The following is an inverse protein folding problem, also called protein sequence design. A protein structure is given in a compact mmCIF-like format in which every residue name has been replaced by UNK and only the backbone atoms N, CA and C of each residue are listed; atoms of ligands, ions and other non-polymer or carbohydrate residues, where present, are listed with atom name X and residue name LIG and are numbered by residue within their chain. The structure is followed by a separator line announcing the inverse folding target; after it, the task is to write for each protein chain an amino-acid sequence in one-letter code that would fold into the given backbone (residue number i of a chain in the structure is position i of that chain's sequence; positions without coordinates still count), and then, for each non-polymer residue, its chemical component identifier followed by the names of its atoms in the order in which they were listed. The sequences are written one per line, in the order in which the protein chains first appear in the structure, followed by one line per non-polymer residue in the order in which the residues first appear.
data_IF_271550299628
#
_entry.id   IF_271550299628
#
_cell.length_a   1.000
_cell.length_b   1.000
_cell.length_c   1.000
_cell.angle_alpha   90.00
_cell.angle_beta   90.00
_cell.angle_gamma   90.00
#
_symmetry.space_group_name_H-M   'P 1'
#
loop_
_entity.id
_entity.type
_entity.pdbx_description
1 polymer ?
#
# COMPACT_ATOMS: atom_id res chain seq x y z
N UNK A 1 58.30 28.71 26.28
CA UNK A 1 58.12 27.51 26.29
C UNK A 1 57.04 26.68 26.62
N UNK A 2 56.43 26.04 25.79
CA UNK A 2 56.20 24.28 24.97
C UNK A 2 55.09 23.95 24.22
N UNK A 3 55.17 24.22 22.87
CA UNK A 3 54.92 23.28 22.30
C UNK A 3 54.65 22.06 22.64
N UNK A 4 53.52 21.71 22.34
CA UNK A 4 52.91 21.06 21.03
C UNK A 4 53.21 19.46 21.43
N UNK A 5 51.72 18.44 21.33
CA UNK A 5 51.70 17.19 20.20
C UNK A 5 50.33 16.87 20.98
N UNK A 6 50.01 16.84 19.91
CA UNK A 6 49.57 16.26 18.42
C UNK A 6 48.52 15.12 18.41
N UNK A 7 47.85 15.04 17.48
CA UNK A 7 46.77 14.26 16.39
C UNK A 7 45.69 14.99 15.70
N UNK A 8 46.52 14.87 14.64
CA UNK A 8 45.84 15.52 13.27
C UNK A 8 45.80 13.98 12.40
N UNK A 9 44.38 12.94 12.28
CA UNK A 9 43.97 12.34 11.44
C UNK A 9 42.83 12.17 11.32
N UNK A 10 41.74 11.86 10.72
CA UNK A 10 42.09 12.14 9.06
C UNK A 10 39.96 12.60 8.38
N UNK A 11 40.61 13.74 7.41
CA UNK A 11 38.66 13.70 6.68
C UNK A 11 38.43 12.56 6.01
N UNK A 12 37.42 12.42 5.61
CA UNK A 12 36.61 11.54 4.69
C UNK A 12 35.55 10.75 5.30
N UNK A 13 34.66 10.69 6.22
CA UNK A 13 33.31 10.01 5.48
C UNK A 13 32.62 11.45 4.91
N UNK A 14 32.31 11.40 3.73
CA UNK A 14 31.50 11.77 3.23
C UNK A 14 29.68 11.43 4.04
N UNK A 15 29.16 12.78 4.50
CA UNK A 15 27.80 13.64 4.63
C UNK A 15 26.52 13.13 3.36
N UNK A 16 26.86 11.49 3.43
CA UNK A 16 25.87 10.98 2.10
C UNK A 16 24.40 11.53 2.57
N UNK A 17 23.84 13.19 1.90
CA UNK A 17 22.44 13.65 1.88
C UNK A 17 21.89 12.20 1.25
N UNK A 18 21.20 12.01 2.18
CA UNK A 18 20.20 10.85 1.96
C UNK A 18 18.51 11.35 0.73
N UNK A 19 19.09 10.68 -0.54
CA UNK A 19 18.14 10.82 -1.31
C UNK A 19 17.04 9.97 -1.08
N UNK A 20 15.95 10.87 -1.43
CA UNK A 20 14.86 10.24 -1.38
C UNK A 20 14.12 9.29 -2.41
N UNK A 21 15.17 8.41 -2.81
CA UNK A 21 14.81 8.09 -4.00
C UNK A 21 14.29 6.26 -3.55
N UNK A 22 13.60 5.84 -4.64
CA UNK A 22 12.85 4.32 -4.57
C UNK A 22 14.62 3.26 -4.17
N UNK A 23 15.48 3.66 -5.09
CA UNK A 23 16.74 2.88 -4.53
C UNK A 23 17.30 2.90 -3.48
N UNK A 24 17.36 3.98 -2.70
CA UNK A 24 18.21 4.22 -1.90
C UNK A 24 17.29 3.56 -0.34
N UNK A 25 16.35 2.78 -0.33
CA UNK A 25 15.75 2.76 0.55
C UNK A 25 15.16 0.72 0.75
N UNK A 26 15.68 0.34 0.66
CA UNK A 26 15.57 -1.66 0.71
C UNK A 26 16.67 -2.36 0.07
N UNK A 27 18.10 -1.74 0.66
CA UNK A 27 19.26 -2.78 1.01
C UNK A 27 19.53 -3.73 2.26
N UNK A 28 18.98 -3.37 3.28
CA UNK A 28 19.32 -3.72 4.14
C UNK A 28 17.93 -4.43 4.81
N UNK A 29 17.15 -5.30 4.49
CA UNK A 29 15.52 -5.47 5.81
C UNK A 29 15.74 -7.53 5.75
N UNK A 30 15.38 -7.89 6.65
CA UNK A 30 15.70 -9.35 7.37
C UNK A 30 14.38 -9.68 7.78
N UNK A 31 13.53 -10.88 7.95
CA UNK A 31 12.37 -11.44 8.12
C UNK A 31 12.67 -13.29 9.00
N UNK A 32 12.41 -12.93 10.28
CA UNK A 32 12.61 -14.28 10.67
C UNK A 32 11.11 -14.52 11.44
N UNK A 33 10.87 -15.70 11.79
CA UNK A 33 9.85 -16.62 12.30
C UNK A 33 10.14 -16.46 14.23
N UNK A 34 9.02 -15.89 14.75
CA UNK A 34 9.70 -16.19 16.37
C UNK A 34 8.82 -17.15 16.97
N UNK A 35 7.80 -17.24 16.14
CA UNK A 35 7.02 -18.62 16.86
C UNK A 35 7.38 -19.81 17.69
N UNK A 36 8.25 -20.48 17.29
CA UNK A 36 9.13 -21.53 17.66
C UNK A 36 9.46 -20.99 19.26
N UNK A 37 10.15 -19.30 19.02
CA UNK A 37 10.57 -19.26 20.37
C UNK A 37 9.81 -18.77 21.36
N UNK A 38 8.56 -18.18 21.29
CA UNK A 38 7.47 -17.56 21.85
C UNK A 38 6.86 -18.88 22.22
N UNK A 39 6.65 -19.83 22.29
CA UNK A 39 5.56 -21.31 22.00
C UNK A 39 6.50 -21.83 22.57
N UNK A 40 7.91 -22.60 22.35
CA UNK A 40 8.41 -23.20 22.99
C UNK A 40 9.86 -23.16 23.59
N UNK A 41 10.17 -21.59 23.91
CA UNK A 41 11.61 -21.23 24.41
C UNK A 41 11.67 -21.77 25.63
N UNK A 42 12.56 -21.51 26.58
CA UNK A 42 12.91 -21.91 27.57
C UNK A 42 12.00 -21.36 28.80
N UNK A 43 11.34 -20.30 28.27
CA UNK A 43 10.20 -19.70 29.11
C UNK A 43 8.33 -20.44 28.84
N UNK A 44 7.56 -20.18 29.60
CA UNK A 44 6.02 -20.88 29.69
C UNK A 44 5.50 -20.41 28.09
N UNK A 45 4.75 -21.34 27.36
CA UNK A 45 4.25 -20.31 26.41
C UNK A 45 3.77 -19.38 26.68
N UNK A 46 4.24 -18.39 25.68
CA UNK A 46 3.76 -16.67 25.52
C UNK A 46 2.45 -16.30 25.14
N UNK A 47 2.24 -17.39 24.28
CA UNK A 47 1.14 -17.16 23.21
C UNK A 47 0.44 -18.26 23.60
N UNK A 48 0.05 -19.11 25.04
CA UNK A 48 -0.95 -19.89 25.31
C UNK A 48 -2.44 -19.50 25.14
N UNK A 49 -2.58 -18.63 25.96
CA UNK A 49 -3.92 -17.77 25.12
C UNK A 49 -4.05 -17.73 23.80
N UNK A 50 -3.40 -17.69 22.83
CA UNK A 50 -3.49 -17.82 21.16
C UNK A 50 -3.96 -18.73 20.39
N UNK A 51 -4.82 -18.52 19.14
CA UNK A 51 -5.16 -19.85 18.58
C UNK A 51 -3.71 -20.79 17.95
N UNK A 52 -3.81 -21.94 18.27
CA UNK A 52 -2.52 -22.70 17.86
C UNK A 52 -2.00 -22.68 16.37
N UNK A 53 -3.10 -21.86 15.69
CA UNK A 53 -2.55 -21.65 14.00
C UNK A 53 -1.69 -20.64 13.95
N UNK A 54 -1.66 -19.39 15.22
CA UNK A 54 -1.28 -18.19 14.85
C UNK A 54 0.29 -18.57 15.14
N UNK A 55 1.08 -17.51 14.13
CA UNK A 55 2.66 -17.41 13.84
C UNK A 55 2.82 -16.45 13.66
N UNK A 56 4.39 -15.59 14.69
CA UNK A 56 4.57 -14.56 14.48
C UNK A 56 6.16 -14.22 13.98
N UNK A 57 5.75 -12.86 13.37
CA UNK A 57 7.08 -13.11 12.52
C UNK A 57 7.75 -11.59 13.19
N UNK A 58 9.05 -11.52 12.59
CA UNK A 58 9.69 -10.37 13.06
C UNK A 58 10.50 -9.76 11.48
N UNK A 59 10.02 -8.30 11.59
CA UNK A 59 11.07 -7.90 10.10
C UNK A 59 11.92 -6.70 11.09
N UNK A 60 13.13 -6.61 10.91
CA UNK A 60 14.04 -5.56 10.62
C UNK A 60 14.46 -5.34 9.50
N UNK A 61 14.50 -4.04 9.88
CA UNK A 61 14.66 -2.70 8.30
C UNK A 61 15.90 -1.76 9.03
N UNK A 62 16.37 -0.74 8.13
CA UNK A 62 17.01 0.38 8.22
C UNK A 62 15.77 1.36 8.21
N UNK A 63 15.92 2.22 9.39
CA UNK A 63 14.91 3.28 9.36
C UNK A 63 14.87 4.61 8.70
N UNK A 64 14.56 5.15 8.46
CA UNK A 64 14.11 5.84 7.05
C UNK A 64 14.79 7.25 8.02
N UNK A 65 15.41 8.58 7.29
CA UNK A 65 15.47 9.80 8.12
C UNK A 65 13.61 10.37 8.38
N UNK A 66 13.91 10.55 9.23
CA UNK A 66 12.60 11.02 10.37
C UNK A 66 11.83 10.18 10.81
N UNK A 67 12.48 8.89 10.68
CA UNK A 67 11.87 7.41 11.81
C UNK A 67 11.30 7.56 13.21
N UNK A 68 10.54 8.00 13.89
CA UNK A 68 10.38 8.04 14.97
C UNK A 68 10.53 6.83 15.86
N UNK A 69 12.11 6.53 16.46
CA UNK A 69 12.38 5.05 16.74
C UNK A 69 12.03 5.33 18.45
N UNK A 70 11.60 4.01 18.59
CA UNK A 70 12.17 3.63 20.63
C UNK A 70 13.26 3.90 20.61
N UNK A 71 13.79 4.39 22.49
CA UNK A 71 14.69 3.97 22.81
C UNK A 71 15.75 2.86 22.45
N UNK A 72 15.05 1.51 21.82
CA UNK A 72 15.45 0.41 21.73
C UNK A 72 16.14 0.49 20.43
N UNK A 73 15.03 0.67 19.78
CA UNK A 73 15.43 0.96 18.04
C UNK A 73 16.32 1.96 17.49
N UNK A 74 16.79 2.99 18.54
CA UNK A 74 17.22 4.02 18.55
C UNK A 74 19.16 3.50 18.55
N UNK A 75 19.37 2.92 19.77
CA UNK A 75 20.18 2.13 20.15
C UNK A 75 21.21 0.99 19.25
N UNK A 76 19.93 0.27 18.48
CA UNK A 76 20.41 -0.80 17.43
C UNK A 76 20.35 -0.08 16.36
N UNK A 77 19.75 1.28 15.80
CA UNK A 77 19.85 1.76 14.08
C UNK A 77 18.89 1.08 13.50
N UNK A 78 18.29 -0.13 14.06
CA UNK A 78 17.29 -0.77 12.93
C UNK A 78 15.95 -0.89 13.78
N UNK A 79 14.46 -0.48 12.71
CA UNK A 79 13.39 -0.83 13.09
C UNK A 79 12.95 -2.36 13.41
N UNK A 80 12.00 -2.63 14.20
CA UNK A 80 11.78 -3.72 14.18
C UNK A 80 10.25 -3.90 13.86
N UNK A 81 9.79 -4.59 13.26
CA UNK A 81 7.91 -4.52 13.37
C UNK A 81 7.59 -6.03 13.33
N UNK A 82 6.58 -6.34 14.57
CA UNK A 82 6.29 -7.81 13.96
C UNK A 82 5.13 -8.14 13.73
N UNK A 83 4.54 -8.63 13.44
CA UNK A 83 3.42 -9.20 12.49
C UNK A 83 3.00 -10.31 12.76
N UNK A 84 1.67 -11.10 12.60
CA UNK A 84 0.57 -12.26 12.83
C UNK A 84 0.27 -12.73 11.54
N UNK A 85 -0.15 -14.32 11.28
CA UNK A 85 -0.28 -14.86 10.44
C UNK A 85 -0.85 -16.05 10.91
N UNK A 86 -1.88 -16.66 10.06
CA UNK A 86 -2.58 -18.14 10.38
C UNK A 86 -2.11 -18.90 9.04
N UNK A 87 -1.21 -18.78 7.89
CA UNK A 87 -0.79 -19.14 6.89
C UNK A 87 -0.16 -20.67 7.56
N UNK A 88 -0.98 -21.57 6.84
CA UNK A 88 0.24 -22.67 7.05
C UNK A 88 1.16 -23.29 7.15
N UNK A 89 2.48 -23.19 8.20
CA UNK A 89 3.78 -23.58 7.96
C UNK A 89 4.03 -24.94 7.10
N UNK A 90 2.93 -25.37 6.11
CA UNK A 90 2.97 -26.81 5.39
C UNK A 90 2.68 -26.46 4.00
N UNK A 91 2.67 -24.78 3.72
CA UNK A 91 2.97 -23.97 2.39
C UNK A 91 3.83 -24.50 1.67
N UNK A 92 3.75 -24.95 0.59
CA UNK A 92 4.84 -25.52 -0.29
C UNK A 92 5.14 -24.38 -1.63
N UNK A 93 6.38 -24.11 -1.66
CA UNK A 93 7.26 -23.39 -2.71
C UNK A 93 7.45 -22.18 -1.92
N UNK A 94 7.54 -20.71 -2.50
CA UNK A 94 7.45 -19.62 -2.49
C UNK A 94 6.44 -19.06 -1.36
N UNK A 95 4.97 -19.39 -1.15
CA UNK A 95 4.22 -19.60 -0.68
C UNK A 95 4.59 -19.69 1.16
N UNK A 96 5.58 -20.61 1.36
CA UNK A 96 5.71 -20.59 3.06
C UNK A 96 7.45 -19.78 3.07
N UNK A 97 7.65 -19.16 2.04
CA UNK A 97 8.96 -18.62 2.85
C UNK A 97 8.37 -17.50 3.58
N UNK A 98 9.15 -17.08 4.77
CA UNK A 98 9.28 -15.82 5.34
C UNK A 98 9.13 -14.13 4.53
N UNK A 99 10.24 -14.37 3.43
CA UNK A 99 10.05 -12.96 2.95
C UNK A 99 8.90 -12.44 2.07
N UNK A 100 8.51 -13.69 1.50
CA UNK A 100 7.27 -14.06 0.71
C UNK A 100 6.20 -13.13 1.48
N UNK A 101 5.88 -14.06 2.77
CA UNK A 101 4.82 -14.24 3.54
C UNK A 101 4.91 -11.97 4.11
N UNK A 102 5.80 -11.99 4.64
CA UNK A 102 6.50 -10.41 4.88
C UNK A 102 5.93 -9.12 3.58
N UNK A 103 5.98 -9.42 2.06
CA UNK A 103 6.11 -8.90 1.18
C UNK A 103 4.04 -9.04 1.01
N UNK A 104 3.25 -10.16 1.43
CA UNK A 104 1.94 -10.43 1.56
C UNK A 104 1.56 -9.56 2.38
N UNK A 105 2.24 -9.42 4.04
CA UNK A 105 1.97 -8.42 4.65
C UNK A 105 1.89 -7.05 4.28
N UNK A 106 3.28 -6.48 4.20
CA UNK A 106 3.22 -5.14 3.96
C UNK A 106 2.15 -5.07 2.61
N UNK A 107 1.80 -5.89 1.73
CA UNK A 107 0.68 -4.85 0.50
C UNK A 107 -0.40 -5.52 1.01
N UNK A 108 -1.08 -5.67 2.48
CA UNK A 108 -2.33 -5.23 3.48
C UNK A 108 -2.59 -3.69 3.52
N UNK A 109 -1.07 -3.45 4.01
CA UNK A 109 -1.52 -2.06 3.84
C UNK A 109 -2.02 -0.72 3.05
N UNK A 110 -1.91 -1.64 1.96
CA UNK A 110 -2.90 -1.35 0.95
C UNK A 110 -4.42 -1.16 1.01
N UNK A 111 -4.96 -2.63 1.41
CA UNK A 111 -6.33 -2.75 1.71
C UNK A 111 -6.55 -1.74 3.07
N UNK A 112 -5.74 -1.70 4.32
CA UNK A 112 -6.07 -0.71 4.88
C UNK A 112 -6.05 0.85 4.16
N UNK A 113 -5.23 1.40 3.33
CA UNK A 113 -6.01 3.00 2.56
C UNK A 113 -6.75 2.20 1.69
N UNK A 114 -7.47 1.43 1.26
CA UNK A 114 -8.64 1.14 0.03
C UNK A 114 -10.01 1.48 1.52
N UNK A 115 -9.75 1.02 2.58
CA UNK A 115 -11.08 1.03 3.34
C UNK A 115 -10.98 2.44 3.92
N UNK A 116 -9.72 3.07 4.67
CA UNK A 116 -9.69 4.66 4.79
C UNK A 116 -10.09 5.78 3.56
N UNK A 117 -9.72 5.27 1.90
CA UNK A 117 -10.37 6.03 1.14
C UNK A 117 -11.68 5.19 0.99
N UNK A 118 -12.08 4.35 1.04
CA UNK A 118 -13.69 3.68 1.30
C UNK A 118 -14.91 4.16 2.05
N UNK A 119 -14.33 5.42 2.97
CA UNK A 119 -15.02 6.12 3.39
C UNK A 119 -15.76 7.26 3.02
N UNK A 120 -14.82 7.63 2.11
CA UNK A 120 -15.46 8.85 0.73
C UNK A 120 -15.82 8.35 -0.18
N UNK A 121 -16.37 7.23 -0.35
CA UNK A 121 -17.34 6.64 -1.56
C UNK A 121 -17.97 5.82 -0.67
N UNK A 122 -18.87 6.44 0.48
CA UNK A 122 -20.01 6.01 1.05
C UNK A 122 -19.92 5.11 2.29
N UNK A 123 -19.03 4.55 2.77
CA UNK A 123 -19.04 3.25 3.57
C UNK A 123 -18.56 4.22 5.23
N UNK A 124 -18.55 5.54 5.36
CA UNK A 124 -18.80 6.45 6.28
C UNK A 124 -20.11 6.62 6.92
N UNK A 125 -20.98 6.61 6.03
CA UNK A 125 -21.79 6.64 7.31
C UNK A 125 -23.41 5.88 6.05
N UNK A 126 -24.14 5.00 6.93
CA UNK A 126 -25.21 4.25 6.20
C UNK A 126 -26.41 5.76 5.96
N UNK A 127 -27.24 5.26 5.24
CA UNK A 127 -28.54 6.15 4.93
C UNK A 127 -29.59 5.84 5.65
N UNK A 128 -29.44 4.83 6.18
CA UNK A 128 -31.37 4.15 6.67
C UNK A 128 -30.89 3.72 8.30
N UNK A 129 -31.85 3.23 8.59
CA UNK A 129 -31.47 2.10 9.78
C UNK A 129 -32.40 0.97 9.27
N UNK A 130 -32.91 0.74 8.60
CA UNK A 130 -33.45 -0.59 7.91
C UNK A 130 -32.28 -1.14 6.98
N UNK A 131 -31.73 -2.56 7.63
CA UNK A 131 -30.75 -3.40 6.75
C UNK A 131 -30.76 -4.00 5.26
N UNK A 132 -32.41 -3.55 4.71
CA UNK A 132 -32.21 -4.30 3.48
C UNK A 132 -31.88 -2.94 2.60
N UNK A 133 -32.05 -1.70 3.21
CA UNK A 133 -31.58 -0.56 2.64
C UNK A 133 -29.85 -0.30 2.45
N UNK A 134 -29.29 -0.62 4.11
CA UNK A 134 -27.91 -0.13 3.84
C UNK A 134 -27.33 -1.32 3.40
N UNK A 135 -27.47 -3.14 3.31
CA UNK A 135 -27.43 -3.95 2.45
C UNK A 135 -27.19 -3.45 0.71
N UNK A 136 -28.21 -2.92 0.12
CA UNK A 136 -28.12 -2.17 -1.07
C UNK A 136 -27.35 -1.36 -1.23
N UNK A 137 -27.34 -0.10 -0.34
CA UNK A 137 -26.31 0.83 -0.06
C UNK A 137 -24.86 0.51 0.03
N UNK A 138 -24.46 0.06 0.96
CA UNK A 138 -23.26 -1.18 0.63
C UNK A 138 -22.67 -1.93 -0.68
N UNK A 139 -23.68 -2.48 -1.20
CA UNK A 139 -23.55 -3.43 -2.33
C UNK A 139 -22.81 -1.99 -3.61
N UNK A 140 -24.02 -1.19 -3.56
CA UNK A 140 -23.29 -0.01 -4.59
C UNK A 140 -21.82 0.77 -4.15
N UNK A 141 -21.68 1.20 -2.73
CA UNK A 141 -21.05 1.74 -2.47
C UNK A 141 -19.49 0.83 -2.78
N UNK A 142 -19.55 -0.93 -2.90
CA UNK A 142 -18.50 -1.51 -2.54
C UNK A 142 -18.65 -1.91 -4.18
N UNK A 143 -19.55 -1.62 -5.19
CA UNK A 143 -18.95 -1.60 -6.96
C UNK A 143 -18.45 -0.61 -7.33
N UNK A 144 -18.79 0.41 -6.52
CA UNK A 144 -17.98 1.88 -6.78
C UNK A 144 -16.52 1.99 -6.62
N UNK A 145 -15.95 1.63 -5.50
CA UNK A 145 -14.62 1.17 -5.04
C UNK A 145 -13.98 0.05 -6.16
N UNK A 146 -14.66 -1.07 -6.31
CA UNK A 146 -14.10 -1.99 -7.39
C UNK A 146 -14.02 -1.32 -8.49
N UNK A 147 -15.08 -0.73 -8.99
CA UNK A 147 -14.80 0.35 -10.51
C UNK A 147 -13.84 1.13 -9.98
N UNK A 148 -13.52 2.09 -9.14
CA UNK A 148 -12.59 2.82 -9.02
C UNK A 148 -11.34 1.71 -9.27
N UNK A 149 -10.72 1.10 -8.53
CA UNK A 149 -10.00 0.18 -8.27
C UNK A 149 -9.52 0.15 -9.88
N UNK A 150 -10.55 -0.41 -10.53
CA UNK A 150 -9.95 -0.91 -11.90
C UNK A 150 -9.88 0.13 -12.69
N UNK A 151 -10.42 1.20 -12.77
CA UNK A 151 -10.30 2.38 -13.43
C UNK A 151 -8.48 3.01 -12.99
N UNK A 152 -8.14 2.67 -12.05
CA UNK A 152 -6.75 3.29 -11.36
C UNK A 152 -6.12 2.38 -12.15
N UNK A 153 -6.26 1.06 -12.35
CA UNK A 153 -5.67 0.13 -12.58
C UNK A 153 -4.95 0.09 -13.95
N UNK A 154 -6.16 0.13 -14.63
CA UNK A 154 -6.29 0.02 -16.17
C UNK A 154 -6.46 0.76 -17.06
N UNK A 155 -6.64 2.02 -16.55
CA UNK A 155 -6.90 3.63 -17.38
C UNK A 155 -6.01 5.27 -16.88
N UNK A 156 -5.82 5.21 -15.94
CA UNK A 156 -4.89 6.35 -14.89
C UNK A 156 -3.22 5.64 -15.28
N UNK A 157 -2.47 7.02 -15.25
CA UNK A 157 -1.02 6.77 -14.99
C UNK A 157 -0.95 8.05 -13.74
N UNK A 158 0.49 8.15 -13.12
CA UNK A 158 1.18 9.04 -12.73
C UNK A 158 0.37 8.89 -11.25
N UNK A 159 0.18 10.46 -11.68
CA UNK A 159 -0.62 11.04 -9.96
C UNK A 159 -1.74 10.44 -10.17
N UNK A 160 -2.65 10.28 -11.10
CA UNK A 160 -3.78 10.07 -10.95
C UNK A 160 -4.28 8.55 -10.55
N UNK A 161 -3.03 7.76 -11.07
CA UNK A 161 -3.32 5.94 -10.83
C UNK A 161 -3.33 6.40 -9.27
N UNK A 162 -2.53 7.08 -8.57
CA UNK A 162 -1.97 6.76 -7.37
C UNK A 162 -3.45 7.64 -6.73
N UNK A 163 -4.12 8.54 -7.26
CA UNK A 163 -4.93 9.84 -6.65
C UNK A 163 -6.14 8.90 -5.57
N UNK A 164 -6.68 9.94 -4.64
CA UNK A 164 -7.46 9.64 -3.83
C UNK A 164 -9.25 9.63 -4.17
N UNK A 165 -10.52 9.29 -4.29
CA UNK A 165 -11.47 9.14 -4.84
C UNK A 165 -11.85 10.50 -5.39
N UNK A 166 -11.85 11.19 -4.10
CA UNK A 166 -11.92 12.89 -4.23
C UNK A 166 -11.55 13.23 -5.39
N UNK A 167 -10.48 13.25 -5.53
CA UNK A 167 -9.49 13.78 -6.60
C UNK A 167 -10.19 13.44 -7.88
N UNK A 168 -10.36 11.90 -8.25
CA UNK A 168 -10.57 11.24 -8.99
C UNK A 168 -12.41 11.95 -9.66
N UNK A 169 -13.20 11.69 -8.22
CA UNK A 169 -14.57 12.79 -8.83
C UNK A 169 -14.24 14.11 -9.66
N UNK A 170 -13.31 14.57 -8.61
CA UNK A 170 -13.50 16.20 -9.39
C UNK A 170 -13.07 16.24 -10.76
N UNK A 171 -11.98 15.57 -10.73
CA UNK A 171 -11.28 15.70 -12.39
C UNK A 171 -11.59 14.91 -13.52
N UNK A 172 -12.16 13.64 -13.03
CA UNK A 172 -12.65 12.26 -14.37
C UNK A 172 -13.85 12.24 -14.47
N UNK A 173 -14.39 11.89 -12.70
CA UNK A 173 -15.69 11.35 -12.86
C UNK A 173 -16.88 12.88 -12.74
N UNK A 174 -16.80 13.64 -12.18
CA UNK A 174 -17.09 14.96 -12.67
C UNK A 174 -17.76 15.82 -13.88
N UNK A 175 -16.52 15.31 -14.67
CA UNK A 175 -16.68 16.06 -16.32
C UNK A 175 -17.94 15.67 -17.13
N UNK A 176 -18.52 17.08 -17.81
CA UNK A 176 -19.70 16.90 -18.46
C UNK A 176 -19.46 16.14 -19.85
N UNK A 177 -19.63 14.62 -19.51
CA UNK A 177 -19.11 14.32 -21.30
C UNK A 177 -20.20 13.56 -21.59
N UNK A 178 -20.33 13.16 -22.77
CA UNK A 178 -21.48 12.22 -23.39
C UNK A 178 -21.01 11.08 -24.25
N UNK A 179 -21.27 9.77 -23.56
CA UNK A 179 -21.26 8.72 -24.89
C UNK A 179 -21.89 8.83 -25.81
N UNK A 180 -21.54 8.88 -27.13
CA UNK A 180 -22.30 8.40 -28.59
C UNK A 180 -21.92 7.18 -29.07
N UNK A 181 -22.61 6.97 -29.66
CA UNK A 181 -22.76 5.64 -30.95
C UNK A 181 -22.99 5.62 -32.08
N UNK A 182 -22.08 5.66 -32.99
CA UNK A 182 -22.17 5.45 -34.21
C UNK A 182 -21.24 4.27 -34.75
N UNK A 183 -21.35 3.89 -35.78
CA UNK A 183 -20.83 3.06 -36.66
C UNK A 183 -20.16 2.00 -36.13
N UNK A 184 -20.71 1.25 -35.32
CA UNK A 184 -20.37 -0.25 -34.69
C UNK A 184 -19.36 0.51 -33.37
N UNK A 185 -19.11 1.87 -33.65
CA UNK A 185 -18.18 2.54 -32.57
C UNK A 185 -18.96 3.16 -31.17
N UNK A 186 -18.21 3.48 -30.24
CA UNK A 186 -18.25 4.03 -29.08
C UNK A 186 -17.54 5.16 -28.96
N UNK A 187 -17.99 6.71 -28.84
CA UNK A 187 -17.48 7.50 -29.09
C UNK A 187 -17.50 8.15 -27.39
N UNK A 188 -16.87 9.01 -26.97
CA UNK A 188 -16.63 9.56 -25.47
C UNK A 188 -16.08 11.16 -25.96
N UNK A 189 -17.32 12.21 -25.79
CA UNK A 189 -17.28 13.29 -26.21
C UNK A 189 -17.36 14.44 -25.12
N UNK A 190 -15.45 14.81 -24.84
CA UNK A 190 -15.37 15.42 -23.60
C UNK A 190 -15.20 17.11 -23.99
N UNK A 191 -15.35 18.05 -22.96
CA UNK A 191 -15.57 19.55 -23.40
C UNK A 191 -13.67 19.80 -23.37
N UNK A 192 -13.49 20.21 -24.48
CA UNK A 192 -12.17 20.54 -24.86
C UNK A 192 -11.22 21.92 -23.25
N UNK A 193 -12.29 22.03 -23.30
CA UNK A 193 -11.65 23.67 -22.11
C UNK A 193 -11.75 22.85 -20.66
N UNK A 194 -12.24 21.40 -20.39
CA UNK A 194 -12.17 21.01 -19.17
C UNK A 194 -11.01 20.41 -18.68
N UNK A 195 -9.91 21.28 -17.73
CA UNK A 195 -8.47 20.86 -17.20
C UNK A 195 -7.61 19.47 -17.66
N UNK A 196 -8.57 18.49 -17.72
CA UNK A 196 -8.09 16.87 -17.73
C UNK A 196 -8.75 16.49 -18.51
N UNK A 197 -9.23 16.58 -19.59
CA UNK A 197 -10.03 16.33 -20.67
C UNK A 197 -8.75 15.41 -21.63
N UNK A 198 -7.55 15.70 -21.87
CA UNK A 198 -6.61 15.29 -22.26
C UNK A 198 -6.25 13.57 -20.97
N UNK A 199 -6.53 13.54 -19.90
CA UNK A 199 -6.67 12.53 -19.22
C UNK A 199 -7.41 11.65 -19.35
N UNK A 200 -8.98 11.86 -19.57
CA UNK A 200 -9.93 11.41 -19.74
C UNK A 200 -9.97 10.93 -21.05
N UNK A 201 -9.54 11.76 -22.14
CA UNK A 201 -9.02 10.61 -23.34
C UNK A 201 -8.20 9.45 -23.22
N UNK A 202 -7.10 9.74 -23.01
CA UNK A 202 -6.42 8.85 -22.85
C UNK A 202 -6.67 7.75 -22.12
N UNK A 203 -7.46 7.54 -20.45
CA UNK A 203 -8.40 6.68 -19.85
C UNK A 203 -9.01 6.03 -21.04
N UNK A 204 -9.79 6.44 -21.64
CA UNK A 204 -10.78 6.38 -22.98
C UNK A 204 -10.43 4.98 -23.80
N UNK A 205 -9.17 5.77 -24.17
CA UNK A 205 -8.30 4.84 -25.28
C UNK A 205 -7.85 3.62 -24.66
N UNK A 206 -7.10 3.73 -23.83
CA UNK A 206 -6.66 2.81 -23.19
C UNK A 206 -7.70 1.86 -22.39
N UNK A 207 -9.26 1.91 -22.15
CA UNK A 207 -10.28 0.96 -21.83
C UNK A 207 -10.75 0.58 -23.31
N UNK A 208 -10.80 1.13 -24.43
CA UNK A 208 -10.93 1.03 -25.56
C UNK A 208 -10.25 -0.42 -26.47
N UNK A 209 -9.01 -0.27 -26.17
CA UNK A 209 -8.13 -0.93 -26.25
C UNK A 209 -7.84 -2.26 -25.69
N UNK A 210 -8.32 -2.49 -24.62
CA UNK A 210 -8.27 -3.50 -23.90
C UNK A 210 -9.36 -5.03 -24.89
N UNK A 211 -8.46 -5.97 -24.85
CA UNK A 211 -9.17 -6.97 -25.68
C UNK A 211 -10.19 -7.38 -25.24
N UNK A 212 -11.42 -7.47 -25.94
CA UNK A 212 -12.57 -8.00 -25.50
C UNK A 212 -12.64 -9.18 -25.34
N UNK A 213 -13.43 -9.66 -24.08
CA UNK A 213 -13.78 -11.12 -23.71
C UNK A 213 -13.98 -11.99 -24.83
N UNK A 214 -13.48 -13.51 -25.40
CA UNK A 214 -13.63 -14.35 -26.24
C UNK A 214 -15.33 -14.80 -26.53
#
# INVERSE_FOLDING_TARGET
GEQQDGFTLARNGSVRSRCGHIRCWIEEAHVTELTGLLRKGPGADELASWPAKMRVYVRRERPHPGAQLSLFEAQDGWRYTLWVTNRPETAKGWLGQPQYIDAAHRVHARVEDAIRTGKDTGLGRFPSHDFQINTAWLTAAMTGAVLLAWLKLLALDGHLAKAEPKTLRYRILHAAARLVRGGRRRRLKVPRTWPWATHIEHAWQRITALPQAP
#
